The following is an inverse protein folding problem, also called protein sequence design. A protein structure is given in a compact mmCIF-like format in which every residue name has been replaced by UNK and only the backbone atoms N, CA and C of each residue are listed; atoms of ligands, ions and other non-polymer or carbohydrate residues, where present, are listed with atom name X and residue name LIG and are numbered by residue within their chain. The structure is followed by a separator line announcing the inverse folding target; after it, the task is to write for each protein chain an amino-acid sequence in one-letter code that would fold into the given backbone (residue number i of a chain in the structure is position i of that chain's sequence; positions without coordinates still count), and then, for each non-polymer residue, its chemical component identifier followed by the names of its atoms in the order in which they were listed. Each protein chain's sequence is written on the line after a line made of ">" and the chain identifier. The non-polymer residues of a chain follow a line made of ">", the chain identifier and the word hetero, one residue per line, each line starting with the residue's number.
data_IF_373088811216
#
_entry.id   IF_373088811216
#
_cell.length_a   1.000
_cell.length_b   1.000
_cell.length_c   1.000
_cell.angle_alpha   90.00
_cell.angle_beta   90.00
_cell.angle_gamma   90.00
#
_symmetry.space_group_name_H-M   'P 1'
#
loop_
_entity.id
_entity.type
_entity.pdbx_description
1 polymer ?
#
# COMPACT_ATOMS: atom_id res chain seq x y z
N UNK A 1 41.53 17.26 52.12
CA UNK A 1 40.78 15.68 51.84
C UNK A 1 39.65 16.27 50.74
N UNK A 2 40.11 15.62 49.52
CA UNK A 2 39.16 16.29 48.71
C UNK A 2 38.20 15.14 47.73
N UNK A 3 36.76 15.58 47.99
CA UNK A 3 35.60 14.85 47.63
C UNK A 3 35.58 14.87 46.74
N UNK A 4 35.99 13.88 46.02
CA UNK A 4 35.33 13.24 44.43
C UNK A 4 33.77 12.90 44.79
N UNK A 5 32.93 13.66 43.82
CA UNK A 5 31.66 13.57 43.83
C UNK A 5 31.37 12.23 42.40
N UNK A 6 30.89 11.14 42.41
CA UNK A 6 30.67 10.04 41.11
C UNK A 6 29.20 10.78 40.98
N UNK A 7 29.30 11.40 39.84
CA UNK A 7 28.12 12.09 39.31
C UNK A 7 27.38 10.30 38.55
N UNK A 8 26.50 9.70 38.78
CA UNK A 8 25.84 8.41 38.20
C UNK A 8 25.07 9.18 36.57
N UNK A 9 25.40 8.91 36.00
CA UNK A 9 24.58 9.13 34.61
C UNK A 9 23.45 8.39 34.66
N UNK A 10 22.62 8.00 34.96
CA UNK A 10 21.33 7.19 34.31
C UNK A 10 21.35 7.18 33.16
N UNK A 11 21.45 6.37 32.11
CA UNK A 11 20.82 6.47 31.04
C UNK A 11 19.51 5.57 30.93
N UNK A 12 18.33 6.76 30.75
CA UNK A 12 16.99 6.02 30.32
C UNK A 12 16.97 5.56 29.02
N UNK A 13 17.13 4.83 29.07
CA UNK A 13 16.97 4.72 27.73
C UNK A 13 15.37 4.36 27.59
N UNK A 14 14.15 5.28 27.01
CA UNK A 14 12.96 5.06 26.60
C UNK A 14 13.09 4.78 25.60
N UNK A 15 12.63 3.47 26.17
CA UNK A 15 12.21 1.91 24.42
C UNK A 15 10.92 2.54 24.30
N UNK A 16 10.48 2.89 23.59
CA UNK A 16 9.20 3.93 22.85
C UNK A 16 8.57 2.10 22.58
N UNK A 17 8.07 1.46 23.39
CA UNK A 17 7.04 0.05 22.89
C UNK A 17 6.16 1.06 22.09
N UNK A 18 6.15 0.43 20.56
CA UNK A 18 4.79 1.41 19.83
C UNK A 18 3.98 -0.01 19.94
N UNK A 19 2.78 0.52 20.78
CA UNK A 19 1.66 -0.03 20.65
C UNK A 19 1.06 -0.37 19.49
N UNK A 20 0.59 -2.19 19.01
CA UNK A 20 -0.27 -1.91 17.93
C UNK A 20 -1.43 -1.68 17.90
N UNK A 21 -1.66 -0.66 16.75
CA UNK A 21 -2.69 -0.28 16.28
C UNK A 21 -4.06 -1.53 15.90
N UNK A 22 -5.13 -1.66 16.98
CA UNK A 22 -5.64 -2.88 16.23
C UNK A 22 -7.27 -2.12 15.66
N UNK A 23 -7.40 -2.45 14.36
CA UNK A 23 -8.42 -1.90 14.00
C UNK A 23 -10.33 -2.40 14.31
N UNK A 24 -10.77 -1.56 14.58
CA UNK A 24 -12.02 -1.93 14.58
C UNK A 24 -13.14 -1.55 14.00
N UNK A 25 -14.27 -2.41 13.34
CA UNK A 25 -14.84 -1.69 12.76
C UNK A 25 -15.98 -0.83 13.67
N UNK A 26 -16.15 0.31 12.58
CA UNK A 26 -17.28 1.41 13.62
C UNK A 26 -18.24 1.52 12.74
N UNK A 27 -19.15 2.54 13.13
CA UNK A 27 -20.68 2.40 12.90
C UNK A 27 -20.05 4.13 11.62
N UNK A 28 -20.54 3.91 10.07
CA UNK A 28 -20.13 4.39 8.90
C UNK A 28 -21.64 5.11 8.64
N UNK A 29 -22.21 5.20 9.25
CA UNK A 29 -23.95 5.47 8.53
C UNK A 29 -23.76 7.56 8.36
N UNK A 30 -23.20 7.38 9.75
CA UNK A 30 -22.93 9.11 9.66
C UNK A 30 -21.93 9.33 7.95
N UNK A 31 -21.00 8.90 8.00
CA UNK A 31 -20.28 9.22 6.95
C UNK A 31 -21.18 8.88 5.40
N UNK A 32 -21.68 7.71 5.19
CA UNK A 32 -22.08 7.07 3.98
C UNK A 32 -23.31 8.00 3.49
N UNK A 33 -24.42 9.08 5.10
CA UNK A 33 -25.37 9.49 5.13
C UNK A 33 -25.10 11.42 4.24
N UNK A 34 -23.66 11.73 4.72
CA UNK A 34 -23.03 12.96 4.41
C UNK A 34 -22.87 12.89 2.91
N UNK A 35 -22.41 12.07 2.34
CA UNK A 35 -22.26 11.74 0.80
C UNK A 35 -23.60 11.17 0.32
N UNK A 36 -24.59 10.97 0.83
CA UNK A 36 -26.17 10.49 0.02
C UNK A 36 -26.48 11.05 -1.03
N UNK A 37 -26.17 12.95 -0.99
CA UNK A 37 -26.42 13.67 -1.84
C UNK A 37 -25.61 14.23 -2.72
N UNK A 38 -24.45 13.24 -2.54
CA UNK A 38 -23.35 14.18 -3.80
C UNK A 38 -23.80 13.99 -5.10
N UNK A 39 -23.30 15.24 -6.01
CA UNK A 39 -23.65 15.30 -7.32
C UNK A 39 -23.67 14.21 -8.00
N UNK A 40 -22.41 13.68 -8.15
CA UNK A 40 -21.65 12.63 -8.46
C UNK A 40 -22.27 11.11 -8.46
N UNK A 41 -23.27 10.35 -9.13
CA UNK A 41 -23.93 9.53 -8.70
C UNK A 41 -23.23 8.27 -7.84
N UNK A 42 -21.72 7.95 -8.54
CA UNK A 42 -20.94 7.20 -8.20
C UNK A 42 -20.16 7.73 -7.12
N UNK A 43 -20.28 8.70 -6.26
CA UNK A 43 -19.68 8.82 -5.08
C UNK A 43 -20.59 8.60 -3.92
N UNK A 44 -21.87 8.45 -4.30
CA UNK A 44 -23.25 8.30 -2.96
C UNK A 44 -22.73 7.01 -2.59
N UNK A 45 -22.00 6.22 -1.72
CA UNK A 45 -21.17 5.69 -0.97
C UNK A 45 -22.37 4.80 -0.49
N UNK A 46 -22.50 3.31 -0.36
CA UNK A 46 -23.61 2.57 0.38
C UNK A 46 -23.11 1.84 1.35
N UNK A 47 -21.32 1.91 1.37
CA UNK A 47 -20.60 1.08 2.38
C UNK A 47 -19.23 1.46 2.10
N UNK A 48 -18.56 1.96 2.93
CA UNK A 48 -16.91 2.27 3.23
C UNK A 48 -15.84 0.75 3.57
N UNK A 49 -16.64 0.52 4.79
CA UNK A 49 -15.65 -0.46 5.13
C UNK A 49 -15.81 -2.17 4.83
N UNK A 50 -14.79 -3.08 4.58
CA UNK A 50 -15.11 -4.22 4.11
C UNK A 50 -15.80 -5.02 5.15
N UNK A 51 -16.77 -5.86 5.01
CA UNK A 51 -17.24 -6.89 5.91
C UNK A 51 -16.23 -8.22 5.65
N UNK A 52 -15.54 -8.37 4.55
CA UNK A 52 -14.86 -10.08 4.99
C UNK A 52 -13.46 -9.92 5.18
N UNK A 53 -12.95 -8.69 5.09
CA UNK A 53 -11.42 -8.55 5.05
C UNK A 53 -11.03 -7.78 6.80
N UNK A 54 -10.49 -8.86 7.57
CA UNK A 54 -10.17 -8.31 8.72
C UNK A 54 -8.70 -7.69 8.41
N UNK A 55 -8.76 -6.29 8.11
CA UNK A 55 -8.01 -5.74 8.42
C UNK A 55 -6.41 -5.90 8.92
N UNK A 56 -6.64 -6.13 10.59
CA UNK A 56 -5.74 -6.67 11.00
C UNK A 56 -4.54 -7.92 10.55
N UNK A 57 -5.54 -8.34 10.10
CA UNK A 57 -4.55 -9.71 9.68
C UNK A 57 -3.50 -9.14 8.08
N UNK A 58 -4.35 -8.61 7.36
CA UNK A 58 -2.88 -7.78 6.74
C UNK A 58 -1.73 -7.37 7.15
N UNK A 59 -1.75 -6.43 8.52
CA UNK A 59 -0.64 -6.22 8.87
C UNK A 59 -0.05 -7.49 10.06
N UNK A 60 -0.52 -8.47 10.39
CA UNK A 60 -0.22 -9.56 11.60
C UNK A 60 1.47 -9.84 11.36
N UNK A 61 1.52 -10.15 9.96
CA UNK A 61 3.16 -10.75 9.20
C UNK A 61 4.15 -9.50 10.24
N UNK A 62 3.87 -8.11 10.41
CA UNK A 62 4.88 -7.36 10.40
C UNK A 62 4.72 -7.16 11.63
N UNK A 63 3.92 -7.55 12.70
CA UNK A 63 4.30 -7.07 14.12
C UNK A 63 4.99 -6.89 15.03
N UNK A 64 6.08 -7.69 14.54
CA UNK A 64 7.58 -7.63 15.17
C UNK A 64 8.16 -6.46 14.75
N UNK A 65 8.44 -6.45 13.49
CA UNK A 65 8.76 -4.99 12.65
C UNK A 65 8.35 -3.84 13.41
N UNK A 66 6.61 -3.42 13.04
CA UNK A 66 6.44 -2.63 13.39
C UNK A 66 6.38 -1.80 15.15
N UNK A 67 6.50 -2.88 15.86
CA UNK A 67 6.73 -2.36 17.64
C UNK A 67 8.55 -2.14 17.64
N UNK A 68 8.95 -2.37 16.88
CA UNK A 68 10.65 -2.19 16.94
C UNK A 68 10.84 -1.44 15.75
N UNK A 69 9.96 -0.51 15.14
CA UNK A 69 10.00 0.48 13.86
C UNK A 69 10.90 1.75 14.16
N UNK A 70 12.14 2.18 14.15
CA UNK A 70 12.58 3.38 14.53
C UNK A 70 11.94 4.69 13.53
N UNK A 71 11.00 5.34 14.23
CA UNK A 71 10.37 6.35 13.69
C UNK A 71 10.99 7.80 13.32
N UNK A 72 12.09 7.76 14.22
CA UNK A 72 13.54 8.96 13.54
C UNK A 72 13.87 8.75 12.21
N UNK A 73 14.35 7.15 12.34
CA UNK A 73 15.28 6.79 11.30
C UNK A 73 14.03 7.13 9.67
N UNK A 74 12.43 6.96 10.03
CA UNK A 74 11.57 7.17 9.20
C UNK A 74 11.81 8.22 8.81
N UNK A 75 11.67 9.25 9.66
CA UNK A 75 11.44 10.51 9.43
C UNK A 75 13.06 11.15 8.26
N UNK A 76 13.93 10.75 9.18
CA UNK A 76 15.13 11.08 8.12
C UNK A 76 15.47 10.45 6.57
N UNK A 77 14.75 9.48 6.42
CA UNK A 77 14.97 9.17 5.00
C UNK A 77 13.93 9.44 4.39
N UNK A 78 12.90 9.90 4.66
CA UNK A 78 11.58 10.82 4.41
C UNK A 78 11.24 11.48 2.97
N UNK A 79 12.23 12.71 3.32
CA UNK A 79 12.27 13.17 1.98
C UNK A 79 12.88 13.06 0.58
N UNK A 80 13.92 11.36 0.81
CA UNK A 80 14.49 10.91 -0.02
C UNK A 80 13.95 9.43 -0.77
N UNK A 81 12.55 9.52 -0.31
CA UNK A 81 11.46 8.55 -0.96
C UNK A 81 10.35 8.91 -1.39
N UNK A 82 9.90 9.65 -0.87
CA UNK A 82 8.49 10.41 -0.85
C UNK A 82 8.16 11.25 -2.56
N UNK A 83 7.96 10.82 -2.97
CA UNK A 83 7.61 12.06 -4.75
C UNK A 83 8.60 11.92 -5.14
N UNK A 84 9.57 10.81 -5.32
CA UNK A 84 10.66 10.58 -5.79
C UNK A 84 10.82 9.55 -6.89
N UNK A 85 11.13 9.72 -7.87
CA UNK A 85 11.18 8.50 -9.15
C UNK A 85 11.89 7.48 -8.43
N UNK A 86 11.49 6.18 -9.65
CA UNK A 86 12.78 5.00 -9.40
C UNK A 86 14.07 5.02 -9.84
N UNK A 87 14.51 6.41 -10.44
CA UNK A 87 15.58 6.69 -11.10
C UNK A 87 16.67 7.07 -9.42
N UNK A 88 15.72 8.25 -8.59
CA UNK A 88 16.30 9.04 -7.70
C UNK A 88 16.45 7.90 -6.66
N UNK A 89 15.10 7.29 -6.47
CA UNK A 89 15.47 6.44 -5.63
C UNK A 89 16.26 5.47 -5.26
N UNK A 90 16.89 4.63 -6.63
CA UNK A 90 18.07 4.03 -7.10
C UNK A 90 19.05 4.67 -6.65
N UNK A 91 19.67 6.22 -7.10
CA UNK A 91 20.40 6.93 -6.81
C UNK A 91 21.09 6.98 -5.30
N UNK A 92 19.69 7.25 -4.40
CA UNK A 92 19.96 7.34 -2.93
C UNK A 92 20.44 6.18 -2.34
N UNK A 93 19.85 4.76 -2.85
CA UNK A 93 20.59 3.45 -2.37
C UNK A 93 22.11 3.17 -2.64
N UNK A 94 22.37 3.58 -4.23
CA UNK A 94 23.36 3.44 -4.30
C UNK A 94 24.54 4.20 -4.03
N UNK A 95 24.33 5.73 -2.93
CA UNK A 95 24.73 6.46 -1.98
C UNK A 95 24.80 6.12 -0.78
N UNK A 96 24.09 5.08 -0.81
CA UNK A 96 24.63 4.46 0.87
C UNK A 96 23.53 5.31 1.92
N UNK A 97 22.50 6.44 1.57
CA UNK A 97 21.83 6.83 2.24
C UNK A 97 21.06 5.68 2.77
N UNK A 98 19.81 4.97 2.61
CA UNK A 98 19.35 3.49 2.82
C UNK A 98 19.52 2.66 2.15
N UNK A 99 18.96 1.58 1.65
CA UNK A 99 18.93 -0.01 1.35
C UNK A 99 17.41 -0.05 1.14
N UNK A 100 17.75 -1.43 0.40
CA UNK A 100 16.25 -1.95 -0.21
C UNK A 100 15.54 -2.49 1.09
N UNK A 101 15.98 -3.09 2.15
CA UNK A 101 15.02 -3.32 3.21
C UNK A 101 14.75 -1.97 4.04
N UNK A 102 15.11 -0.66 4.30
CA UNK A 102 14.86 0.32 4.72
C UNK A 102 13.81 0.86 3.53
N UNK A 103 13.75 0.18 2.29
CA UNK A 103 12.75 1.21 1.94
C UNK A 103 11.54 0.71 1.70
N UNK A 104 11.42 -0.96 1.83
CA UNK A 104 10.44 -1.88 1.82
C UNK A 104 9.62 -1.23 3.36
N UNK A 105 10.40 -1.34 4.27
CA UNK A 105 10.11 -0.66 5.74
C UNK A 105 9.35 0.18 5.86
N UNK A 106 10.11 1.31 5.14
CA UNK A 106 9.56 2.72 4.69
C UNK A 106 7.90 2.55 4.14
N UNK A 107 7.74 2.15 3.52
CA UNK A 107 6.70 1.87 2.35
C UNK A 107 5.35 1.03 3.70
N UNK A 108 6.02 -0.07 4.00
CA UNK A 108 5.12 -0.93 5.09
C UNK A 108 4.62 0.09 6.17
N UNK A 109 5.71 0.99 6.68
CA UNK A 109 5.01 1.31 7.78
C UNK A 109 4.38 3.07 7.57
N UNK A 110 4.25 3.25 6.36
CA UNK A 110 3.80 4.39 6.02
C UNK A 110 2.20 3.94 5.72
N UNK A 111 2.03 2.19 4.98
CA UNK A 111 0.91 1.73 4.93
C UNK A 111 -0.06 1.49 6.09
N UNK A 112 1.05 1.29 6.96
CA UNK A 112 0.38 0.86 8.22
C UNK A 112 -0.39 2.36 8.53
N UNK A 113 0.43 3.25 9.01
CA UNK A 113 0.16 4.23 9.53
C UNK A 113 -1.26 5.16 9.16
N UNK A 114 -1.40 4.65 7.95
CA UNK A 114 -2.86 5.45 7.07
C UNK A 114 -3.99 4.30 7.42
N UNK A 115 -3.82 3.04 6.97
CA UNK A 115 -4.54 2.43 6.65
C UNK A 115 -5.19 2.03 8.02
N UNK A 116 -4.53 2.07 8.71
CA UNK A 116 -5.20 1.66 10.61
C UNK A 116 -5.37 2.84 11.43
N UNK A 117 -5.58 3.80 10.54
CA UNK A 117 -6.11 5.17 11.13
C UNK A 117 -7.58 5.41 10.28
N UNK A 118 -8.11 5.49 11.42
CA UNK A 118 -9.62 5.67 11.01
C UNK A 118 -9.88 6.84 10.49
N UNK A 119 -9.39 7.92 10.56
CA UNK A 119 -9.65 9.02 9.50
C UNK A 119 -8.88 9.49 8.48
N UNK A 120 -7.68 8.57 7.99
CA UNK A 120 -6.99 8.32 7.44
C UNK A 120 -6.94 7.13 5.94
N UNK A 121 -7.40 6.23 6.26
CA UNK A 121 -7.65 4.42 5.54
C UNK A 121 -8.16 5.42 4.26
N UNK A 122 -7.52 4.68 3.46
CA UNK A 122 -7.73 4.71 2.05
C UNK A 122 -8.42 3.31 1.30
N UNK A 123 -8.41 2.41 1.77
CA UNK A 123 -9.02 1.21 1.22
C UNK A 123 -8.47 0.74 -0.20
N UNK A 124 -7.04 1.12 -0.07
CA UNK A 124 -5.97 1.12 -1.03
C UNK A 124 -5.60 -0.89 -1.15
N UNK A 125 -5.66 -1.22 -0.14
CA UNK A 125 -4.27 -2.60 0.12
C UNK A 125 -5.31 -3.84 0.53
N UNK A 126 -5.39 -4.51 -0.31
CA UNK A 126 -6.25 -6.21 -0.35
C UNK A 126 -5.31 -7.14 1.27
N UNK A 127 -3.85 -7.28 0.54
CA UNK A 127 -3.20 -8.05 0.91
C UNK A 127 -1.69 -7.31 1.23
N UNK A 128 -0.44 -7.73 1.73
CA UNK A 128 0.86 -7.46 1.76
C UNK A 128 1.28 -9.28 1.72
N UNK A 129 2.45 -9.27 1.08
CA UNK A 129 3.57 -10.16 0.76
C UNK A 129 3.94 -10.37 1.92
N UNK A 130 3.85 -11.66 3.06
CA UNK A 130 4.72 -11.29 4.27
C UNK A 130 6.08 -11.83 3.99
N UNK A 131 6.54 -11.98 3.03
CA UNK A 131 8.15 -12.30 3.19
C UNK A 131 8.60 -11.13 2.18
N UNK A 132 7.88 -10.21 2.17
CA UNK A 132 8.79 -8.87 1.53
C UNK A 132 10.00 -8.17 2.26
N UNK A 133 10.16 -8.63 3.62
CA UNK A 133 11.11 -7.91 4.08
C UNK A 133 12.42 -8.73 4.37
N UNK A 134 12.25 -9.87 4.04
CA UNK A 134 13.20 -11.08 3.62
C UNK A 134 13.45 -11.48 2.86
N UNK A 135 12.52 -11.13 1.82
CA UNK A 135 13.17 -10.98 -0.04
C UNK A 135 13.90 -9.75 0.07
N UNK A 136 13.53 -8.42 0.32
CA UNK A 136 14.45 -7.13 0.30
C UNK A 136 16.22 -7.32 1.24
N UNK A 137 15.78 -8.32 2.06
CA UNK A 137 17.30 -8.52 2.81
C UNK A 137 18.32 -9.31 1.72
N UNK A 138 17.41 -10.28 1.02
CA UNK A 138 18.36 -11.03 0.36
C UNK A 138 18.47 -9.82 -0.98
N UNK A 139 18.31 -9.25 -1.92
CA UNK A 139 18.43 -8.51 -2.61
C UNK A 139 19.60 -7.69 -1.91
N UNK A 140 19.40 -6.86 -0.90
CA UNK A 140 20.86 -6.36 -0.08
C UNK A 140 21.56 -7.27 -0.07
N UNK A 141 21.71 -8.06 0.32
CA UNK A 141 22.98 -9.41 0.51
C UNK A 141 23.40 -9.78 -0.78
N UNK A 142 23.15 -9.81 -2.15
CA UNK A 142 23.51 -9.97 -2.92
C UNK A 142 23.64 -8.91 -3.77
N UNK A 143 23.50 -7.48 -3.57
CA UNK A 143 23.74 -6.27 -4.09
C UNK A 143 24.59 -6.20 -5.27
N UNK A 144 23.45 -6.60 -6.35
CA UNK A 144 24.02 -6.52 -7.70
C UNK A 144 22.52 -6.01 -8.70
N UNK A 145 22.67 -4.42 -8.40
CA UNK A 145 21.38 -3.76 -9.10
C UNK A 145 22.04 -3.99 -10.59
N UNK A 146 21.41 -4.20 -11.55
CA UNK A 146 21.90 -4.45 -12.81
C UNK A 146 21.13 -3.69 -13.74
N UNK A 147 19.65 -3.05 -12.95
CA UNK A 147 18.77 -2.69 -13.52
C UNK A 147 18.07 -1.58 -12.39
N UNK A 148 17.11 -0.93 -13.13
CA UNK A 148 16.40 -0.07 -12.12
C UNK A 148 15.28 -0.61 -11.37
N UNK A 149 14.60 -1.47 -11.75
CA UNK A 149 13.89 -2.09 -10.80
C UNK A 149 13.99 -2.95 -10.02
N UNK A 150 15.51 -3.41 -9.54
CA UNK A 150 15.83 -4.26 -8.29
C UNK A 150 15.79 -3.62 -7.21
N UNK A 151 14.83 -4.32 -6.64
CA UNK A 151 15.00 -3.94 -5.06
C UNK A 151 13.55 -3.27 -4.87
N UNK A 152 13.27 -2.31 -6.06
CA UNK A 152 12.08 -1.43 -5.80
C UNK A 152 10.68 -1.84 -5.80
N UNK A 153 10.02 -1.85 -4.78
CA UNK A 153 8.89 -2.05 -4.48
C UNK A 153 7.82 -1.93 -5.34
N UNK A 154 6.83 -2.54 -5.67
CA UNK A 154 5.70 -2.52 -6.41
C UNK A 154 4.21 -3.00 -6.02
N UNK A 155 3.24 -2.30 -6.19
CA UNK A 155 2.10 -2.77 -5.82
C UNK A 155 1.35 -3.31 -7.54
N UNK A 156 0.63 -4.38 -6.67
CA UNK A 156 -0.08 -4.99 -8.18
C UNK A 156 -2.11 -4.92 -7.65
N UNK A 157 -2.37 -4.71 -8.64
CA UNK A 157 -3.87 -4.60 -8.57
C UNK A 157 -4.35 -6.34 -8.84
N UNK A 158 -5.21 -6.05 -7.92
CA UNK A 158 -6.13 -7.48 -7.46
C UNK A 158 -6.51 -8.87 -8.59
N UNK A 159 -6.70 -7.85 -9.56
CA UNK A 159 -7.04 -9.06 -10.72
C UNK A 159 -5.48 -9.59 -11.25
N UNK A 160 -4.34 -10.13 -11.19
CA UNK A 160 -3.43 -9.70 -11.69
C UNK A 160 -2.74 -10.52 -10.89
N UNK A 161 -2.39 -12.22 -11.54
CA UNK A 161 -1.90 -12.95 -10.37
C UNK A 161 -0.55 -13.15 -10.12
N UNK A 162 -0.53 -13.47 -8.34
CA UNK A 162 1.36 -13.50 -8.45
C UNK A 162 1.10 -14.64 -7.74
N UNK A 163 1.55 -15.51 -7.86
CA UNK A 163 2.16 -17.05 -7.59
C UNK A 163 2.47 -16.73 -5.73
N UNK A 164 1.68 -17.62 -4.99
CA UNK A 164 1.72 -17.58 -3.95
C UNK A 164 0.59 -16.65 -3.00
N UNK A 165 0.25 -15.40 -3.86
CA UNK A 165 -1.08 -14.86 -3.48
C UNK A 165 -2.29 -15.05 -4.04
N UNK A 166 -3.30 -14.60 -2.90
CA UNK A 166 -4.75 -14.54 -3.25
C UNK A 166 -4.81 -13.28 -4.49
N UNK A 167 -5.53 -14.12 -5.29
CA UNK A 167 -6.20 -13.31 -6.75
C UNK A 167 -7.66 -13.00 -6.81
N UNK A 168 -8.24 -12.24 -6.32
CA UNK A 168 -9.74 -12.46 -6.03
C UNK A 168 -10.72 -11.43 -6.94
N UNK A 169 -10.18 -10.79 -7.88
CA UNK A 169 -10.59 -9.44 -8.63
C UNK A 169 -11.64 -8.43 -7.40
N UNK A 170 -11.17 -8.59 -6.22
CA UNK A 170 -12.00 -7.60 -4.74
C UNK A 170 -13.17 -8.45 -4.67
N UNK A 171 -13.37 -9.67 -5.17
CA UNK A 171 -14.41 -10.24 -4.92
C UNK A 171 -14.63 -11.20 -3.65
N UNK A 172 -15.29 -10.90 -2.87
CA UNK A 172 -14.81 -11.92 -1.37
C UNK A 172 -15.04 -13.62 -1.52
N UNK A 173 -15.80 -13.61 -3.24
CA UNK A 173 -16.17 -15.52 -3.34
C UNK A 173 -15.11 -16.34 -3.40
N UNK A 174 -13.85 -15.42 -3.91
CA UNK A 174 -12.33 -15.47 -3.72
C UNK A 174 -11.30 -15.51 -3.22
N UNK A 175 -11.48 -15.29 -2.00
CA UNK A 175 -10.75 -14.74 -0.70
C UNK A 175 -9.76 -15.82 -0.45
N UNK A 176 -9.73 -17.27 -0.55
CA UNK A 176 -9.19 -18.49 -1.05
C UNK A 176 -8.15 -18.83 -2.15
N UNK A 177 -8.98 -18.32 -3.25
CA UNK A 177 -8.22 -18.40 -4.26
C UNK A 177 -6.54 -17.95 -4.76
N UNK A 178 -5.74 -18.93 -3.86
CA UNK A 178 -4.14 -18.71 -4.02
C UNK A 178 -4.07 -19.58 -5.27
N UNK A 179 -3.04 -18.42 -6.30
CA UNK A 179 -2.77 -18.54 -7.68
C UNK A 179 -1.52 -19.56 -7.56
N UNK A 180 -0.69 -20.28 -8.22
CA UNK A 180 0.30 -21.59 -8.21
C UNK A 180 1.20 -20.66 -9.93
N UNK A 181 0.66 -19.22 -10.45
CA UNK A 181 1.68 -18.73 -11.46
C UNK A 181 1.29 -17.88 -11.25
N UNK A 182 2.39 -16.85 -11.83
CA UNK A 182 2.49 -15.48 -12.10
C UNK A 182 1.79 -14.86 -13.28
N UNK A 183 1.30 -14.10 -13.64
CA UNK A 183 1.12 -13.31 -14.87
C UNK A 183 2.30 -13.18 -15.47
N UNK A 184 2.38 -12.81 -16.72
CA UNK A 184 3.74 -12.62 -17.47
C UNK A 184 4.36 -11.19 -16.99
N UNK A 185 3.63 -9.44 -16.57
CA UNK A 185 4.00 -8.80 -16.59
C UNK A 185 4.64 -9.07 -15.16
N UNK A 186 4.10 -9.88 -14.21
CA UNK A 186 4.61 -10.40 -12.77
C UNK A 186 5.93 -10.93 -12.98
N UNK A 187 5.75 -11.75 -14.06
CA UNK A 187 7.33 -12.84 -14.17
C UNK A 187 8.51 -11.72 -14.80
N UNK A 188 8.25 -11.05 -15.42
CA UNK A 188 8.96 -9.94 -16.25
C UNK A 188 9.49 -9.11 -15.02
N UNK A 189 8.59 -8.70 -14.16
CA UNK A 189 9.03 -7.59 -12.61
C UNK A 189 10.33 -8.13 -12.01
N UNK A 190 9.44 -9.45 -11.67
CA UNK A 190 10.68 -10.71 -11.10
C UNK A 190 12.07 -11.11 -11.42
N UNK A 191 11.63 -11.23 -12.80
CA UNK A 191 13.33 -11.67 -13.62
C UNK A 191 14.45 -10.21 -13.18
N UNK A 192 13.43 -9.19 -13.49
CA UNK A 192 14.52 -8.00 -12.96
C UNK A 192 14.46 -7.80 -11.59
N UNK A 193 14.11 -8.41 -10.83
CA UNK A 193 13.91 -8.38 -9.29
C UNK A 193 13.11 -7.30 -8.58
N UNK A 194 12.51 -7.14 -9.45
CA UNK A 194 11.49 -6.50 -8.59
C UNK A 194 10.72 -6.50 -7.49
N UNK A 195 10.15 -5.98 -6.41
CA UNK A 195 9.89 -6.72 -4.98
C UNK A 195 8.59 -6.32 -4.90
N UNK A 196 7.67 -7.77 -5.55
CA UNK A 196 5.85 -7.51 -5.27
C UNK A 196 5.58 -7.08 -3.62
N UNK A 197 4.77 -5.80 -3.90
CA UNK A 197 4.76 -5.64 -1.73
C UNK A 197 3.48 -6.24 -1.71
N UNK A 198 2.21 -6.07 -2.51
CA UNK A 198 1.20 -6.43 -2.03
C UNK A 198 0.28 -6.04 -3.42
N UNK A 199 -0.81 -6.81 -3.06
CA UNK A 199 -2.49 -6.47 -3.46
C UNK A 199 -3.36 -5.35 -3.21
N UNK A 200 -3.06 -4.65 -4.53
CA UNK A 200 -4.30 -3.63 -4.30
C UNK A 200 -6.05 -3.80 -4.70
N UNK A 201 -6.66 -2.91 -3.84
CA UNK A 201 -8.45 -2.84 -4.10
C UNK A 201 -8.40 -2.13 -5.35
N UNK A 202 -9.68 -2.86 -6.13
CA UNK A 202 -10.12 -2.14 -7.21
C UNK A 202 -12.05 -2.35 -7.16
N UNK A 203 -12.10 -1.58 -8.09
CA UNK A 203 -13.88 -2.27 -8.89
C UNK A 203 -13.99 -3.37 -9.01
N UNK A 204 -14.51 -4.05 -7.68
CA UNK A 204 -15.14 -5.53 -7.91
C UNK A 204 -15.37 -6.02 -9.19
N UNK A 205 -14.71 -6.87 -10.19
CA UNK A 205 -14.74 -7.26 -11.08
C UNK A 205 -14.42 -6.73 -12.41
N UNK A 206 -13.60 -6.03 -11.76
CA UNK A 206 -13.53 -4.54 -12.97
C UNK A 206 -14.36 -3.87 -13.44
N UNK A 207 -15.37 -3.51 -12.72
CA UNK A 207 -16.57 -2.79 -12.95
C UNK A 207 -17.45 -3.33 -14.13
N UNK A 208 -17.42 -4.90 -13.91
CA UNK A 208 -18.47 -5.21 -14.56
C UNK A 208 -19.46 -5.44 -14.99
N UNK A 209 -19.89 -5.95 -13.43
CA UNK A 209 -21.52 -6.53 -12.98
C UNK A 209 -21.98 -5.32 -12.53
N UNK A 210 -21.56 -4.35 -11.90
CA UNK A 210 -22.15 -3.27 -11.42
C UNK A 210 -21.86 -1.60 -11.91
N UNK A 211 -22.07 -1.16 -13.18
CA UNK A 211 -21.99 -0.02 -13.95
C UNK A 211 -22.44 0.94 -12.49
N UNK A 212 -24.06 1.02 -11.97
CA UNK A 212 -24.42 2.33 -11.33
C UNK A 212 -23.80 2.35 -9.94
N UNK A 213 -22.65 1.45 -9.63
CA UNK A 213 -22.18 0.87 -8.30
C UNK A 213 -20.70 2.26 -8.28
N UNK A 214 -20.46 2.53 -6.87
CA UNK A 214 -19.35 3.46 -6.91
C UNK A 214 -18.04 3.26 -7.27
N UNK A 215 -17.83 3.64 -7.74
CA UNK A 215 -16.13 3.39 -8.28
C UNK A 215 -15.42 2.91 -7.07
N UNK A 216 -14.54 2.12 -7.32
CA UNK A 216 -13.21 1.91 -6.39
C UNK A 216 -14.06 1.10 -5.18
N UNK A 217 -15.38 0.50 -5.08
CA UNK A 217 -15.83 -0.48 -4.00
C UNK A 217 -15.95 -2.01 -4.89
N UNK A 218 -15.23 -2.41 -3.55
CA UNK A 218 -15.21 -4.46 -4.07
C UNK A 218 -15.73 -4.80 -2.10
N UNK A 219 -16.25 -6.07 -2.37
CA UNK A 219 -16.79 -6.30 -1.44
C UNK A 219 -15.73 -6.93 -0.50
N UNK A 220 -14.89 -7.22 -0.70
CA UNK A 220 -13.19 -7.40 0.11
C UNK A 220 -12.93 -6.37 0.29
N UNK A 221 -12.42 -5.55 -0.40
CA UNK A 221 -11.42 -4.17 -0.12
C UNK A 221 -12.28 -2.97 0.53
N UNK A 222 -13.32 -2.82 0.43
CA UNK A 222 -14.33 -2.09 0.86
C UNK A 222 -14.50 -0.83 -0.22
N UNK A 223 -14.47 0.31 0.29
CA UNK A 223 -14.52 1.41 -0.65
C UNK A 223 -13.17 2.06 -0.81
N UNK A 224 -12.37 2.03 -2.10
CA UNK A 224 -11.24 3.02 -2.28
C UNK A 224 -11.19 4.30 -1.98
N UNK A 225 -10.39 5.37 -1.25
CA UNK A 225 -10.87 6.62 -0.86
C UNK A 225 -9.67 7.31 -1.75
N UNK A 226 -9.93 8.93 -2.68
CA UNK A 226 -9.17 9.73 -2.84
C UNK A 226 -8.23 10.48 -1.85
N UNK A 227 -6.92 10.32 -1.75
CA UNK A 227 -6.06 11.03 -0.50
C UNK A 227 -6.62 12.37 -0.74
N UNK A 228 -6.49 13.19 -1.79
CA UNK A 228 -6.42 14.36 -1.96
C UNK A 228 -8.17 14.75 -1.35
N UNK A 229 -8.84 13.98 -0.94
CA UNK A 229 -9.91 14.40 -0.60
C UNK A 229 -11.23 13.20 -0.25
N UNK A 230 -11.09 12.31 0.58
CA UNK A 230 -11.47 11.18 0.89
C UNK A 230 -12.90 10.59 0.31
N UNK A 231 -13.75 11.66 0.52
CA UNK A 231 -15.34 11.86 0.37
C UNK A 231 -15.64 12.73 -0.74
N UNK A 232 -14.79 13.52 -1.19
CA UNK A 232 -14.87 14.54 -2.32
C UNK A 232 -14.43 14.49 -3.17
N UNK A 233 -13.46 13.66 -3.67
CA UNK A 233 -13.19 13.54 -4.93
C UNK A 233 -13.31 11.77 -5.20
N UNK A 234 -13.38 11.56 -6.50
CA UNK A 234 -13.67 9.89 -6.89
C UNK A 234 -12.32 9.37 -7.21
N UNK A 235 -11.65 8.18 -6.76
CA UNK A 235 -10.64 7.41 -7.15
C UNK A 235 -10.45 6.94 -8.09
N UNK A 236 -10.99 6.92 -8.75
CA UNK A 236 -11.53 6.17 -10.61
C UNK A 236 -11.06 5.01 -10.61
N UNK A 237 -11.44 4.06 -11.27
CA UNK A 237 -11.31 3.00 -11.44
C UNK A 237 -11.19 2.04 -12.79
N UNK A 238 -11.44 1.08 -12.82
CA UNK A 238 -11.16 -0.14 -11.82
C UNK A 238 -10.32 -0.12 -11.46
N UNK A 239 -8.80 0.19 -11.63
CA UNK A 239 -7.47 0.19 -10.96
C UNK A 239 -7.45 0.97 -9.93
N UNK A 240 -8.59 0.76 -8.95
CA UNK A 240 -8.57 2.62 -7.95
C UNK A 240 -7.66 2.62 -7.11
N UNK A 241 -7.42 1.39 -6.22
CA UNK A 241 -6.13 1.01 -5.29
C UNK A 241 -4.95 1.60 -6.01
N UNK A 242 -4.62 1.25 -7.28
CA UNK A 242 -3.44 1.24 -8.22
C UNK A 242 -3.04 2.29 -8.48
N UNK A 243 -4.04 3.63 -8.17
CA UNK A 243 -3.91 5.14 -8.49
C UNK A 243 -3.84 5.53 -7.30
N UNK A 244 -4.53 5.15 -6.08
CA UNK A 244 -5.03 5.95 -4.71
C UNK A 244 -3.68 5.46 -3.78
N UNK A 245 -3.06 4.43 -3.85
CA UNK A 245 -1.56 3.74 -3.42
C UNK A 245 -0.67 4.78 -4.08
N UNK A 246 -0.29 4.75 -5.23
CA UNK A 246 0.47 6.09 -5.57
C UNK A 246 0.61 7.36 -5.36
N UNK A 247 -0.35 7.87 -4.85
CA UNK A 247 -1.04 9.38 -4.65
C UNK A 247 -0.28 9.56 -3.67
N UNK A 248 -0.81 8.23 -2.51
CA UNK A 248 -0.55 8.15 -0.82
C UNK A 248 1.12 7.86 -0.88
N UNK A 249 1.52 7.92 -1.69
CA UNK A 249 3.62 7.48 -1.96
C UNK A 249 2.88 5.92 -0.94
N UNK A 250 2.97 4.73 -0.75
CA UNK A 250 2.65 3.70 -0.86
C UNK A 250 3.70 2.59 -1.28
N UNK A 251 4.08 3.12 -2.42
CA UNK A 251 5.03 2.11 -3.40
C UNK A 251 5.71 3.25 -4.29
N UNK A 252 6.88 3.37 -5.19
CA UNK A 252 7.21 4.10 -6.02
C UNK A 252 6.55 3.95 -7.06
N UNK A 253 5.73 2.61 -7.90
CA UNK A 253 5.03 2.07 -8.80
C UNK A 253 3.87 1.25 -8.32
N UNK A 254 2.69 1.70 -9.29
CA UNK A 254 1.72 -0.34 -9.18
C UNK A 254 1.70 -0.51 -10.59
N UNK A 255 1.00 -1.78 -10.69
CA UNK A 255 0.71 -2.45 -11.49
C UNK A 255 -1.25 -2.36 -12.12
N UNK A 256 -1.64 -1.79 -12.81
CA UNK A 256 -3.69 -1.85 -12.91
C UNK A 256 -3.54 -2.92 -14.02
N UNK A 257 -4.80 -3.22 -14.79
CA UNK A 257 -4.83 -3.29 -15.67
C UNK A 257 -6.28 -2.67 -16.77
N UNK A 258 -6.38 -2.64 -17.75
CA UNK A 258 -7.37 -1.59 -18.34
C UNK A 258 -7.94 -2.19 -19.52
N UNK A 259 -9.46 -2.31 -19.51
CA UNK A 259 -10.11 -2.83 -21.04
C UNK A 259 -10.46 -1.78 -21.18
N UNK A 260 -11.11 -0.50 -20.70
CA UNK A 260 -11.53 0.98 -21.20
C UNK A 260 -11.26 2.07 -19.94
N UNK A 261 -10.41 2.83 -19.79
CA UNK A 261 -10.11 3.72 -18.71
C UNK A 261 -9.55 3.43 -17.36
N UNK A 262 -9.85 1.89 -17.12
CA UNK A 262 -9.26 1.03 -15.75
C UNK A 262 -7.30 1.31 -15.36
N UNK A 263 -7.00 1.91 -15.91
CA UNK A 263 -5.65 2.84 -15.79
C UNK A 263 -5.55 4.30 -15.70
N UNK A 264 -6.25 5.19 -17.07
CA UNK A 264 -6.44 6.23 -17.25
C UNK A 264 -7.08 7.08 -16.54
N UNK A 265 -8.50 6.24 -16.15
CA UNK A 265 -9.01 7.27 -14.97
C UNK A 265 -8.83 7.41 -13.65
N UNK A 266 -7.90 6.00 -13.01
CA UNK A 266 -7.84 6.47 -11.54
C UNK A 266 -6.59 7.35 -11.83
N UNK A 267 -5.25 7.12 -13.13
CA UNK A 267 -4.26 7.71 -12.91
C UNK A 267 -4.76 9.16 -13.27
N UNK A 268 -5.78 9.44 -13.89
CA UNK A 268 -6.08 11.33 -13.81
C UNK A 268 -6.66 12.05 -12.61
N UNK A 269 -8.03 10.63 -11.78
CA UNK A 269 -8.10 10.96 -10.80
C UNK A 269 -7.13 11.53 -9.10
N UNK A 270 -6.06 11.20 -9.66
CA UNK A 270 -5.32 10.71 -8.22
C UNK A 270 -3.47 11.67 -8.87
N UNK A 271 -4.17 12.37 -9.86
CA UNK A 271 -3.19 13.31 -10.50
C UNK A 271 -1.55 12.37 -10.61
N UNK A 272 -1.87 11.45 -11.43
CA UNK A 272 -0.41 10.52 -11.73
C UNK A 272 -0.11 10.56 -13.65
N UNK A 273 0.99 9.57 -13.45
CA UNK A 273 1.16 9.75 -14.45
C UNK A 273 0.89 7.86 -14.96
N UNK A 274 -0.02 8.17 -15.85
CA UNK A 274 -0.92 6.58 -15.94
C UNK A 274 -0.12 5.87 -17.63
N UNK A 275 0.61 4.95 -17.75
CA UNK A 275 0.65 4.52 -19.19
C UNK A 275 -0.47 3.43 -19.43
N UNK A 276 -1.09 3.35 -20.44
CA UNK A 276 -1.52 2.17 -21.16
C UNK A 276 -0.90 2.01 -22.39
N UNK A 277 -0.50 0.97 -22.44
CA UNK A 277 0.30 0.57 -23.69
C UNK A 277 -0.88 -0.24 -24.78
N UNK A 278 -0.50 -0.35 -26.11
CA UNK A 278 -1.22 -0.54 -26.76
C UNK A 278 -1.46 -2.37 -26.76
#
# INVERSE_FOLDING_TARGET
>A
MRNFALSFFILIFSCSDTSIIVWENYDEIKEIEENSNHEISRMRYKRLQSLTNDRNQIFKPFHDFLKSYDVSYHNSIKDLIINQDITSIQSHITKGKFNYEDLVKFYLYRIYKFEMDKDLYLNSIISLNPEIINEAKELDRINNPDNLLYGIPILVKDNINVEGMVTSAGASVFIDNFVDNNAIVIKNLKINNALILGKLNMSEWAYYFCRPCPVGYSSLGGQTLNPYGRKVFESGGSSSGSGVSIAANFAAASIGSETSGSILSPSSKNSLVGLKPT
#
